data_IF_946468112248
#
_entry.id   IF_946468112248
#
_cell.length_a   1.000
_cell.length_b   1.000
_cell.length_c   1.000
_cell.angle_alpha   90.00
_cell.angle_beta   90.00
_cell.angle_gamma   90.00
#
_symmetry.space_group_name_H-M   'P 1'
#
loop_
_entity.id
_entity.type
_entity.pdbx_description
1 polymer ?
#
# COMPACT_ATOMS: atom_id res chain seq x y z
N UNK A 1 -18.27 -24.17 38.42
CA UNK A 1 -18.35 -24.79 37.02
C UNK A 1 -17.17 -23.65 36.94
N UNK A 2 -15.74 -24.44 36.59
CA UNK A 2 -14.56 -23.79 36.26
C UNK A 2 -14.63 -23.67 34.67
N UNK A 3 -14.28 -22.10 34.58
CA UNK A 3 -14.06 -21.63 33.58
C UNK A 3 -12.84 -22.23 32.84
N UNK A 4 -13.29 -23.29 32.05
CA UNK A 4 -11.91 -23.95 31.32
C UNK A 4 -11.09 -23.14 30.58
N UNK A 5 -9.99 -22.68 30.68
CA UNK A 5 -8.97 -21.51 30.26
C UNK A 5 -8.50 -22.34 28.92
N UNK A 6 -8.99 -21.53 27.53
CA UNK A 6 -9.09 -21.92 26.35
C UNK A 6 -7.29 -21.64 26.22
N UNK A 7 -6.97 -22.49 26.00
CA UNK A 7 -5.94 -22.33 25.15
C UNK A 7 -5.68 -21.17 24.08
N UNK A 8 -5.46 -20.23 24.06
CA UNK A 8 -5.63 -19.01 23.61
C UNK A 8 -4.02 -18.83 22.43
N UNK A 9 -4.91 -19.36 20.69
CA UNK A 9 -3.91 -19.81 19.79
C UNK A 9 -3.31 -17.86 19.38
N UNK A 10 -2.06 -17.99 19.56
CA UNK A 10 -1.23 -16.58 19.54
C UNK A 10 -0.91 -16.47 18.61
N UNK A 11 -1.06 -15.37 17.31
CA UNK A 11 -0.07 -15.08 16.28
C UNK A 11 -0.11 -14.02 16.46
N UNK A 12 1.28 -13.57 16.27
CA UNK A 12 2.69 -12.78 16.12
C UNK A 12 2.64 -12.02 14.76
N UNK A 13 2.34 -11.30 14.53
CA UNK A 13 2.56 -9.95 13.31
C UNK A 13 3.68 -9.20 13.33
N UNK A 14 4.68 -9.22 12.17
CA UNK A 14 5.58 -8.64 11.74
C UNK A 14 5.00 -7.64 10.86
N UNK A 15 5.23 -6.47 10.99
CA UNK A 15 4.95 -5.36 9.77
C UNK A 15 6.13 -4.95 9.15
N UNK A 16 6.15 -4.61 8.11
CA UNK A 16 7.20 -3.87 7.65
C UNK A 16 7.40 -2.23 8.09
N UNK A 17 7.74 -1.25 8.47
CA UNK A 17 7.92 -0.47 9.32
C UNK A 17 7.68 1.23 8.18
N UNK A 18 6.44 0.60 7.20
CA UNK A 18 6.07 1.53 6.37
C UNK A 18 4.51 1.66 6.77
N UNK A 19 3.72 3.02 6.36
CA UNK A 19 2.62 3.07 6.46
C UNK A 19 1.12 2.24 5.02
N UNK A 20 2.05 1.70 4.49
CA UNK A 20 1.10 1.16 3.12
C UNK A 20 1.34 -0.40 3.58
N UNK A 21 2.29 -0.75 4.56
CA UNK A 21 2.51 -2.16 5.04
C UNK A 21 1.97 -2.40 6.26
N UNK A 22 2.21 -1.64 7.12
CA UNK A 22 1.24 -1.27 8.88
C UNK A 22 -0.07 -1.94 8.57
N UNK A 23 -1.15 -0.58 7.45
CA UNK A 23 -1.75 -0.75 7.77
C UNK A 23 -2.77 -2.27 7.46
N UNK A 24 -2.54 -3.00 6.47
CA UNK A 24 -2.60 -3.87 5.78
C UNK A 24 -2.81 -5.04 6.71
N UNK A 25 -1.36 -4.84 7.12
CA UNK A 25 -1.26 -5.89 8.38
C UNK A 25 -2.11 -5.85 10.16
N UNK A 26 -2.51 -4.77 9.93
CA UNK A 26 -2.91 -4.14 11.08
C UNK A 26 -4.55 -4.44 11.07
N UNK A 27 -5.14 -4.36 9.77
CA UNK A 27 -6.17 -4.99 9.75
C UNK A 27 -6.52 -6.21 9.34
N UNK A 28 -5.79 -6.95 8.77
CA UNK A 28 -5.46 -8.50 9.26
C UNK A 28 -5.25 -8.88 9.98
N UNK A 29 -5.21 -8.33 11.48
CA UNK A 29 -4.67 -9.10 12.72
C UNK A 29 -5.97 -8.45 13.23
N UNK A 30 -6.78 -7.21 12.88
CA UNK A 30 -8.14 -7.39 12.88
C UNK A 30 -9.29 -8.04 13.27
N UNK A 31 -8.97 -8.43 11.96
CA UNK A 31 -10.03 -9.77 11.55
C UNK A 31 -9.66 -11.35 11.98
N UNK A 32 -8.27 -11.48 12.25
CA UNK A 32 -7.92 -12.39 13.32
C UNK A 32 -8.65 -12.93 14.20
N UNK A 33 -8.47 -11.63 15.15
CA UNK A 33 -8.55 -11.22 16.63
C UNK A 33 -10.34 -11.67 16.58
N UNK A 34 -10.76 -10.91 15.68
CA UNK A 34 -12.06 -11.35 15.47
C UNK A 34 -13.07 -12.53 15.34
N UNK A 35 -11.95 -13.45 15.08
CA UNK A 35 -12.03 -15.01 15.11
C UNK A 35 -11.32 -15.67 16.40
N UNK A 36 -11.19 -15.38 16.99
CA UNK A 36 -10.29 -15.75 18.60
C UNK A 36 -9.35 -15.87 18.48
N UNK A 37 -8.41 -15.70 17.83
CA UNK A 37 -7.26 -15.58 17.80
C UNK A 37 -6.51 -14.27 18.86
N UNK A 38 -5.30 -14.42 19.71
CA UNK A 38 -4.49 -13.41 20.46
C UNK A 38 -3.52 -12.68 19.38
N UNK A 39 -4.05 -11.45 19.23
CA UNK A 39 -2.32 -11.24 18.22
C UNK A 39 -1.45 -10.16 19.80
N UNK A 40 -0.22 -10.55 18.68
CA UNK A 40 0.87 -9.66 19.19
C UNK A 40 1.77 -9.35 18.29
N UNK A 41 1.98 -8.05 18.15
CA UNK A 41 2.68 -7.32 17.09
C UNK A 41 4.04 -6.98 17.58
N UNK A 42 4.90 -7.10 17.21
CA UNK A 42 6.30 -7.03 16.89
C UNK A 42 6.60 -5.91 15.59
N UNK A 43 7.38 -4.73 16.24
CA UNK A 43 7.44 -3.85 15.35
C UNK A 43 9.07 -3.02 15.82
N UNK A 44 9.29 -2.33 15.31
CA UNK A 44 10.77 -2.04 14.89
C UNK A 44 10.67 -0.63 15.87
N UNK A 45 11.46 0.13 16.72
CA UNK A 45 11.42 2.01 16.82
C UNK A 45 11.23 2.60 15.63
N UNK A 46 11.74 2.41 14.78
CA UNK A 46 11.72 3.19 13.19
C UNK A 46 9.98 3.01 12.65
N UNK A 47 9.62 4.08 12.77
CA UNK A 47 7.70 4.23 12.48
C UNK A 47 7.10 3.71 13.44
N UNK A 48 7.01 3.12 14.55
CA UNK A 48 6.04 2.50 15.59
C UNK A 48 4.98 2.68 15.29
N UNK A 49 4.16 1.48 15.25
CA UNK A 49 2.54 1.84 15.20
C UNK A 49 2.41 2.47 16.67
N UNK A 50 1.22 3.25 16.74
CA UNK A 50 0.44 3.47 18.20
C UNK A 50 -0.42 2.34 18.57
N UNK A 51 -0.27 2.26 19.79
CA UNK A 51 -1.18 0.51 20.25
C UNK A 51 -2.29 1.53 20.72
N UNK A 52 -2.60 2.30 21.07
CA UNK A 52 -3.59 2.97 21.75
C UNK A 52 -4.86 2.98 20.41
N UNK A 53 -4.32 2.95 19.18
CA UNK A 53 -5.67 2.86 18.22
C UNK A 53 -6.16 1.11 18.05
N UNK A 54 -5.42 0.05 18.48
CA UNK A 54 -5.51 -1.21 18.99
C UNK A 54 -5.27 -2.06 19.90
N UNK A 55 -5.70 -1.21 21.24
CA UNK A 55 -6.05 -1.53 22.70
C UNK A 55 -6.48 -3.15 22.84
N UNK A 56 -6.82 -4.17 21.89
CA UNK A 56 -7.06 -5.55 22.33
C UNK A 56 -5.90 -6.27 21.80
N UNK A 57 -4.83 -5.68 21.15
CA UNK A 57 -3.34 -6.07 20.66
C UNK A 57 -2.56 -6.08 21.75
N UNK A 58 -1.13 -6.84 21.88
CA UNK A 58 -0.23 -6.53 22.58
C UNK A 58 0.69 -6.07 21.53
N UNK A 59 1.29 -5.14 21.52
CA UNK A 59 2.88 -4.42 21.47
C UNK A 59 4.17 -4.70 21.74
N UNK A 60 5.00 -5.37 20.95
CA UNK A 60 6.48 -5.25 21.68
C UNK A 60 7.09 -4.49 20.58
N UNK A 61 8.12 -3.25 21.00
CA UNK A 61 8.80 -2.67 20.36
C UNK A 61 9.90 -3.76 20.22
N UNK A 62 10.95 -3.48 18.92
CA UNK A 62 12.29 -4.44 19.18
C UNK A 62 13.23 -3.25 18.51
N UNK A 63 14.62 -2.95 19.02
CA UNK A 63 15.85 -2.41 18.31
C UNK A 63 15.96 -2.75 17.00
N UNK A 64 16.44 -1.82 16.09
CA UNK A 64 16.37 -1.87 14.94
C UNK A 64 17.64 -1.23 14.20
N UNK A 65 18.75 -0.50 15.09
CA UNK A 65 19.52 -0.06 15.58
C UNK A 65 20.24 0.44 14.26
N UNK A 66 18.87 1.26 13.41
CA UNK A 66 19.39 2.45 12.29
C UNK A 66 19.86 3.60 12.75
N UNK A 67 20.77 4.03 12.31
CA UNK A 67 21.71 5.20 12.36
C UNK A 67 21.09 6.47 11.91
N UNK A 68 21.06 7.78 12.80
CA UNK A 68 20.28 8.77 12.42
C UNK A 68 20.93 9.20 10.70
N UNK A 69 21.78 8.94 10.47
CA UNK A 69 22.55 9.12 8.87
C UNK A 69 21.63 8.08 7.92
N UNK A 70 21.42 6.93 8.19
CA UNK A 70 20.36 5.96 7.63
C UNK A 70 18.78 6.21 7.63
N UNK A 71 18.83 6.72 8.70
CA UNK A 71 17.63 7.13 8.46
C UNK A 71 17.19 8.77 8.00
N UNK A 72 18.22 9.87 7.93
CA UNK A 72 17.69 11.10 6.80
C UNK A 72 18.38 10.52 5.84
N UNK A 73 18.74 9.52 5.15
CA UNK A 73 19.38 9.12 3.37
C UNK A 73 17.75 9.43 3.07
N UNK A 74 16.97 8.95 3.73
CA UNK A 74 15.55 8.53 2.60
C UNK A 74 15.48 7.13 2.15
N UNK A 75 16.86 6.54 1.78
CA UNK A 75 16.96 5.09 0.93
C UNK A 75 15.98 4.54 1.72
N UNK A 76 14.88 3.78 1.19
CA UNK A 76 13.91 2.69 1.56
C UNK A 76 14.79 1.49 1.30
N UNK A 77 15.59 1.32 0.31
CA UNK A 77 16.09 -0.02 0.28
C UNK A 77 16.93 -0.61 1.27
N UNK A 78 18.07 0.36 1.27
CA UNK A 78 19.47 0.56 2.41
C UNK A 78 18.69 0.55 3.65
N UNK A 79 17.89 1.52 4.18
CA UNK A 79 16.80 0.76 5.35
C UNK A 79 15.86 -0.29 5.62
N UNK A 80 15.24 -1.00 4.57
CA UNK A 80 15.02 -2.27 4.74
C UNK A 80 16.43 -3.53 4.81
N UNK A 81 16.91 -2.92 4.30
CA UNK A 81 18.27 -4.12 4.11
C UNK A 81 18.79 -4.03 5.62
N UNK A 82 19.27 -2.78 6.03
CA UNK A 82 20.04 -2.45 7.70
C UNK A 82 18.70 -3.29 8.39
N UNK A 83 17.61 -3.50 8.17
CA UNK A 83 16.53 -4.12 9.14
C UNK A 83 16.74 -5.56 9.24
N UNK A 84 16.72 -6.35 7.70
CA UNK A 84 17.00 -7.48 7.62
C UNK A 84 18.25 -8.04 8.57
N UNK A 85 19.29 -6.96 8.65
CA UNK A 85 20.33 -7.46 9.29
C UNK A 85 20.19 -7.60 10.91
N UNK A 86 20.02 -6.29 10.99
CA UNK A 86 19.65 -5.92 12.70
C UNK A 86 18.68 -7.06 13.27
N UNK A 87 17.54 -6.23 13.10
CA UNK A 87 16.60 -7.43 14.01
C UNK A 87 16.09 -8.53 14.42
N UNK A 88 17.09 -9.54 13.73
CA UNK A 88 17.04 -10.63 13.50
C UNK A 88 16.83 -11.39 14.95
N UNK A 89 18.07 -10.94 15.51
CA UNK A 89 18.44 -11.36 17.29
C UNK A 89 17.74 -10.98 18.35
N UNK A 90 17.12 -9.86 18.14
CA UNK A 90 15.99 -8.81 19.12
C UNK A 90 14.80 -9.30 18.55
N UNK A 91 14.30 -9.49 17.56
CA UNK A 91 13.06 -10.36 17.18
C UNK A 91 13.20 -11.81 17.90
N UNK A 92 13.81 -12.67 17.64
CA UNK A 92 14.17 -14.34 18.45
C UNK A 92 14.36 -13.81 19.88
N UNK A 93 15.00 -13.18 20.42
CA UNK A 93 15.42 -13.05 22.08
C UNK A 93 13.54 -12.56 21.90
N UNK A 94 12.73 -11.35 21.57
CA UNK A 94 11.50 -11.29 21.71
C UNK A 94 10.69 -12.50 22.37
N UNK A 95 10.75 -13.29 21.04
CA UNK A 95 9.51 -14.59 20.79
C UNK A 95 10.18 -15.61 22.21
N UNK A 96 11.09 -15.74 22.43
CA UNK A 96 11.35 -16.41 23.25
C UNK A 96 10.80 -15.90 24.67
N UNK A 97 11.04 -14.72 24.89
CA UNK A 97 10.53 -13.66 26.45
C UNK A 97 9.03 -14.63 26.44
N UNK A 98 8.16 -14.26 24.97
CA UNK A 98 7.16 -14.15 25.07
C UNK A 98 6.16 -15.61 25.22
N UNK A 99 7.43 -16.24 25.05
CA UNK A 99 7.07 -17.76 25.25
C UNK A 99 7.54 -18.24 26.61
N UNK A 100 8.05 -17.78 27.08
CA UNK A 100 8.58 -18.35 28.29
C UNK A 100 7.53 -17.69 29.69
N UNK A 101 7.15 -16.40 29.38
CA UNK A 101 6.36 -15.94 30.34
C UNK A 101 5.12 -16.33 30.13
N UNK A 102 4.25 -16.56 28.92
CA UNK A 102 3.04 -17.48 28.92
C UNK A 102 3.20 -18.84 28.16
N UNK A 103 3.70 -19.73 28.83
CA UNK A 103 3.96 -20.88 28.20
C UNK A 103 2.47 -21.88 27.95
N UNK A 104 1.54 -21.49 28.76
CA UNK A 104 -0.06 -21.81 28.50
C UNK A 104 -0.78 -21.28 27.15
N UNK A 105 -0.10 -20.33 26.34
CA UNK A 105 -0.72 -19.33 25.27
C UNK A 105 0.94 -19.84 23.97
N UNK A 106 0.46 -20.26 23.60
CA UNK A 106 1.43 -21.07 22.33
C UNK A 106 1.36 -20.31 21.07
N UNK A 107 2.69 -19.78 20.84
CA UNK A 107 2.57 -19.04 19.34
C UNK A 107 2.12 -20.02 18.51
N UNK A 108 1.02 -20.15 17.25
CA UNK A 108 0.98 -20.95 16.50
C UNK A 108 1.25 -20.44 15.28
N UNK A 109 1.71 -18.81 14.71
CA UNK A 109 2.40 -18.69 13.53
C UNK A 109 2.58 -17.57 13.73
N UNK A 110 3.70 -17.31 13.26
CA UNK A 110 4.24 -15.83 12.60
C UNK A 110 3.90 -15.25 11.02
N UNK A 111 2.67 -14.07 11.17
CA UNK A 111 2.41 -13.88 9.86
C UNK A 111 3.78 -12.17 9.42
N UNK A 112 3.93 -12.35 8.83
CA UNK A 112 5.57 -11.43 8.31
C UNK A 112 5.28 -10.99 6.80
N UNK A 113 5.33 -9.70 6.76
CA UNK A 113 5.41 -9.11 5.53
C UNK A 113 6.59 -9.77 4.58
N UNK A 114 6.11 -9.51 3.18
CA UNK A 114 7.87 -10.38 2.12
C UNK A 114 8.44 -9.40 2.21
N UNK A 115 8.53 -8.49 2.66
CA UNK A 115 10.27 -7.53 2.74
C UNK A 115 11.15 -7.80 4.29
N UNK A 116 10.17 -8.77 4.69
CA UNK A 116 11.09 -8.64 6.09
C UNK A 116 11.02 -9.85 6.24
N UNK A 117 11.74 -10.45 5.71
CA UNK A 117 12.63 -12.03 5.26
C UNK A 117 12.82 -12.61 6.45
N UNK A 118 13.58 -11.55 7.57
CA UNK A 118 14.50 -11.78 8.24
C UNK A 118 13.67 -12.77 9.51
N UNK A 119 11.82 -12.32 9.35
CA UNK A 119 11.36 -12.82 10.47
C UNK A 119 11.41 -14.09 10.53
N UNK A 120 10.99 -15.16 8.83
CA UNK A 120 10.70 -15.92 8.63
C UNK A 120 12.31 -17.11 9.02
N UNK A 121 13.35 -16.58 9.20
CA UNK A 121 14.99 -16.95 9.22
C UNK A 121 14.39 -17.45 10.49
N UNK A 122 13.93 -16.34 11.65
CA UNK A 122 13.75 -16.55 13.59
C UNK A 122 12.73 -17.68 13.27
N UNK A 123 11.58 -17.35 12.69
CA UNK A 123 10.19 -18.52 12.76
C UNK A 123 10.68 -19.88 12.94
N UNK A 124 11.28 -19.84 11.37
CA UNK A 124 12.38 -21.35 11.05
C UNK A 124 12.86 -21.97 12.35
N UNK A 125 13.52 -21.05 13.13
CA UNK A 125 15.08 -21.19 14.44
C UNK A 125 14.14 -21.55 15.10
N UNK A 126 13.05 -21.34 15.42
CA UNK A 126 12.04 -21.31 16.74
C UNK A 126 11.26 -22.61 16.67
N UNK A 127 11.01 -22.95 14.90
CA UNK A 127 10.44 -23.85 14.57
C UNK A 127 8.79 -23.94 14.93
N UNK A 128 8.56 -22.60 14.39
CA UNK A 128 7.23 -21.53 14.80
C UNK A 128 6.91 -21.78 12.97
N UNK A 129 5.95 -22.09 12.59
CA UNK A 129 5.07 -21.63 11.48
C UNK A 129 5.38 -20.05 11.11
N UNK A 130 5.36 -19.89 9.63
CA UNK A 130 4.97 -18.92 8.88
C UNK A 130 4.34 -18.56 8.25
N UNK A 131 3.80 -17.41 7.64
CA UNK A 131 2.84 -17.28 6.88
C UNK A 131 3.19 -15.77 6.14
N UNK A 132 3.84 -15.91 4.84
CA UNK A 132 3.56 -14.86 4.12
C UNK A 132 2.93 -13.86 3.77
N UNK A 133 2.71 -11.92 4.33
CA UNK A 133 1.74 -11.30 3.86
C UNK A 133 2.55 -10.68 2.61
N UNK A 134 2.08 -10.47 1.56
CA UNK A 134 1.93 -9.40 0.24
C UNK A 134 1.03 -8.42 0.25
N UNK A 135 2.04 -7.08 0.54
CA UNK A 135 1.26 -5.80 0.67
C UNK A 135 0.86 -5.20 -1.03
N UNK A 136 1.59 -5.79 -1.81
CA UNK A 136 1.86 -5.36 -3.24
C UNK A 136 0.80 -6.36 -3.92
N UNK A 137 0.55 -5.34 -5.28
CA UNK A 137 -0.31 -6.27 -6.54
C UNK A 137 0.79 -7.38 -6.68
N UNK A 138 -0.03 -8.56 -7.80
CA UNK A 138 0.41 -9.53 -8.30
C UNK A 138 1.48 -9.30 -9.31
N UNK A 139 0.47 -8.33 -10.11
CA UNK A 139 0.62 -7.64 -11.54
C UNK A 139 2.71 -6.94 -11.35
N UNK A 140 2.77 -6.33 -9.93
CA UNK A 140 4.21 -6.02 -9.82
C UNK A 140 4.75 -7.01 -9.58
N UNK A 141 4.78 -7.89 -8.81
CA UNK A 141 5.35 -8.98 -8.70
C UNK A 141 6.09 -9.77 -9.49
N UNK A 142 4.94 -9.80 -10.31
CA UNK A 142 5.29 -10.29 -12.42
C UNK A 142 6.24 -9.25 -12.93
N UNK A 143 6.54 -8.13 -12.74
CA UNK A 143 7.10 -7.19 -13.07
C UNK A 143 8.72 -6.92 -12.50
N UNK A 144 8.51 -7.57 -11.27
CA UNK A 144 9.99 -7.37 -10.40
C UNK A 144 10.54 -8.64 -11.14
N UNK A 145 9.91 -9.74 -11.47
CA UNK A 145 10.79 -10.92 -11.77
C UNK A 145 11.45 -11.03 -13.31
N UNK A 146 10.72 -9.70 -14.12
CA UNK A 146 10.61 -9.28 -15.53
C UNK A 146 12.52 -8.54 -15.15
N UNK A 147 11.89 -7.54 -14.50
CA UNK A 147 13.28 -6.88 -14.35
C UNK A 147 14.45 -8.00 -13.58
N UNK A 148 14.89 -9.09 -13.03
CA UNK A 148 15.75 -9.47 -12.49
C UNK A 148 16.05 -10.88 -13.27
N UNK A 149 15.09 -10.92 -14.82
CA UNK A 149 15.05 -11.49 -16.01
C UNK A 149 15.94 -11.37 -16.97
N UNK A 150 15.40 -9.75 -17.03
CA UNK A 150 16.45 -8.68 -18.05
C UNK A 150 17.77 -8.29 -17.52
N UNK A 151 18.00 -8.46 -15.99
CA UNK A 151 19.35 -8.02 -15.33
C UNK A 151 20.05 -9.01 -15.59
N UNK A 152 19.38 -10.75 -15.73
CA UNK A 152 20.27 -11.78 -16.01
C UNK A 152 20.86 -11.99 -17.04
N UNK A 153 20.02 -11.60 -18.19
CA UNK A 153 20.16 -11.70 -19.42
C UNK A 153 21.13 -10.25 -20.72
N UNK A 154 21.60 -9.77 -19.44
CA UNK A 154 22.26 -8.07 -19.50
C UNK A 154 21.53 -6.98 -20.14
N UNK A 155 20.39 -7.27 -20.13
CA UNK A 155 19.99 -6.15 -20.75
C UNK A 155 19.40 -4.93 -20.17
N UNK A 156 19.97 -4.95 -18.84
CA UNK A 156 19.31 -3.80 -18.02
C UNK A 156 21.25 -3.13 -17.74
N UNK A 157 21.03 -1.20 -17.85
CA UNK A 157 20.00 -0.98 -18.02
C UNK A 157 19.52 -0.60 -19.43
N UNK A 158 18.14 -0.43 -19.71
CA UNK A 158 17.83 -0.56 -21.56
C UNK A 158 17.92 1.22 -21.95
N UNK A 159 18.21 0.90 -22.81
CA UNK A 159 18.34 2.10 -23.44
C UNK A 159 17.01 2.85 -23.83
N UNK A 160 17.18 4.62 -23.80
CA UNK A 160 15.85 5.26 -23.89
C UNK A 160 15.17 5.37 -24.91
N UNK A 161 15.61 4.37 -26.03
CA UNK A 161 14.78 4.09 -27.21
C UNK A 161 13.79 3.12 -27.01
N UNK A 162 14.17 2.43 -26.41
CA UNK A 162 13.30 1.03 -25.58
C UNK A 162 11.99 1.86 -24.78
N UNK A 163 12.23 2.70 -24.27
CA UNK A 163 11.81 3.06 -22.91
C UNK A 163 9.96 3.01 -22.87
N UNK A 164 9.83 2.88 -24.44
CA UNK A 164 8.22 2.98 -25.02
C UNK A 164 8.02 1.62 -25.34
N UNK A 165 9.03 0.48 -25.34
CA UNK A 165 8.67 -0.29 -26.30
C UNK A 165 7.88 -1.10 -25.09
N UNK A 166 7.14 -2.39 -25.44
CA UNK A 166 6.29 -3.23 -24.86
C UNK A 166 7.68 -4.38 -24.27
N UNK A 167 7.34 -4.39 -22.93
CA UNK A 167 8.16 -5.27 -22.57
C UNK A 167 7.48 -7.32 -22.74
N UNK A 168 8.30 -7.79 -23.51
CA UNK A 168 7.51 -9.15 -23.71
C UNK A 168 6.79 -9.89 -22.86
N UNK A 169 6.15 -10.75 -22.98
CA UNK A 169 5.28 -11.42 -21.97
C UNK A 169 4.83 -10.88 -20.88
N UNK A 170 4.84 -9.40 -20.61
CA UNK A 170 4.69 -8.83 -19.66
C UNK A 170 3.71 -7.38 -20.04
N UNK A 171 2.99 -7.61 -21.22
CA UNK A 171 1.53 -6.63 -21.71
C UNK A 171 0.49 -6.28 -20.63
N UNK A 172 0.42 -5.37 -20.10
CA UNK A 172 0.60 -4.09 -21.03
C UNK A 172 1.99 -2.98 -20.72
N UNK A 173 2.84 -3.93 -19.78
CA UNK A 173 3.88 -2.81 -19.34
C UNK A 173 4.73 -2.38 -20.42
N UNK A 174 5.67 -1.75 -20.19
CA UNK A 174 6.46 -0.78 -21.17
C UNK A 174 7.43 -1.23 -20.53
N UNK A 175 8.99 -1.03 -20.85
CA UNK A 175 10.20 -0.39 -20.46
C UNK A 175 10.60 0.01 -19.36
N UNK A 176 9.93 1.61 -19.59
CA UNK A 176 9.43 2.82 -18.22
C UNK A 176 8.44 2.15 -17.46
N UNK A 177 7.43 1.38 -17.78
CA UNK A 177 6.94 0.64 -16.56
C UNK A 177 7.17 0.30 -15.69
N UNK A 178 8.51 -0.64 -15.71
CA UNK A 178 9.26 -1.99 -14.91
C UNK A 178 9.45 -0.74 -13.95
N UNK A 179 9.47 -1.44 -12.70
CA UNK A 179 9.79 -1.07 -11.33
C UNK A 179 11.57 -0.99 -10.69
N UNK A 180 11.68 -0.51 -11.99
CA UNK A 180 13.41 -0.46 -11.86
C UNK A 180 13.75 0.81 -10.77
N UNK A 181 14.69 0.97 -9.78
CA UNK A 181 14.84 1.13 -8.38
C UNK A 181 15.59 2.83 -9.52
N UNK A 182 15.16 4.32 -9.04
CA UNK A 182 15.96 5.23 -9.61
C UNK A 182 16.30 6.03 -8.27
N UNK A 183 16.26 5.25 -7.34
CA UNK A 183 16.27 5.69 -5.90
C UNK A 183 17.72 4.86 -5.03
N UNK A 184 18.63 3.83 -5.52
CA UNK A 184 18.95 2.76 -5.11
C UNK A 184 20.03 2.11 -6.45
N UNK A 185 21.40 1.40 -6.09
CA UNK A 185 22.10 0.32 -6.67
C UNK A 185 20.78 -0.83 -7.28
N UNK A 186 20.94 -1.05 -8.40
CA UNK A 186 20.43 -2.40 -8.52
C UNK A 186 20.63 -3.37 -7.90
N UNK A 187 21.97 -3.49 -7.34
CA UNK A 187 22.42 -4.65 -6.25
C UNK A 187 21.34 -4.59 -5.07
N UNK A 188 21.05 -3.48 -4.24
CA UNK A 188 20.67 -3.68 -3.32
C UNK A 188 18.83 -4.08 -3.60
N UNK A 189 18.54 -3.49 -4.97
CA UNK A 189 17.00 -3.63 -5.65
C UNK A 189 16.93 -4.96 -5.36
N UNK A 190 17.16 -5.75 -6.43
CA UNK A 190 17.60 -7.16 -6.67
C UNK A 190 17.77 -7.74 -5.18
N UNK A 191 18.94 -7.77 -3.92
CA UNK A 191 18.89 -8.43 -2.68
C UNK A 191 17.36 -8.44 -2.60
N UNK A 192 16.58 -7.53 -2.42
CA UNK A 192 15.26 -7.17 -1.70
C UNK A 192 14.36 -8.12 -2.73
N UNK A 193 14.18 -7.71 -3.71
CA UNK A 193 13.11 -8.75 -4.64
C UNK A 193 13.55 -10.02 -4.84
N UNK A 194 14.70 -10.83 -4.56
CA UNK A 194 15.20 -11.88 -4.36
C UNK A 194 14.70 -12.50 -3.30
N UNK A 195 14.75 -11.80 -2.20
CA UNK A 195 14.68 -12.43 -0.61
C UNK A 195 12.87 -12.09 -0.33
N UNK A 196 12.11 -11.24 -1.60
CA UNK A 196 11.01 -10.99 -0.59
C UNK A 196 10.18 -12.10 -2.06
N UNK A 197 10.78 -12.19 -2.88
CA UNK A 197 10.21 -13.45 -4.11
C UNK A 197 10.25 -14.76 -3.49
N UNK A 198 11.22 -15.35 -2.79
CA UNK A 198 11.44 -16.58 -1.43
C UNK A 198 10.51 -16.70 -1.05
N UNK A 199 9.84 -17.54 -0.93
CA UNK A 199 8.94 -18.52 -0.15
C UNK A 199 9.51 -19.02 0.75
N UNK A 200 10.62 -19.42 0.98
CA UNK A 200 11.49 -20.55 1.93
C UNK A 200 10.87 -21.22 2.65
N UNK A 201 10.23 -21.79 3.86
CA UNK A 201 9.60 -22.45 4.59
C UNK A 201 8.38 -21.93 5.07
N UNK A 202 8.30 -20.71 4.12
CA UNK A 202 6.40 -20.23 4.67
C UNK A 202 5.80 -21.22 4.15
N UNK A 203 3.90 -21.57 5.37
CA UNK A 203 3.44 -22.31 5.22
C UNK A 203 1.98 -21.83 3.83
N UNK A 204 2.13 -20.88 3.64
CA UNK A 204 1.37 -20.22 3.02
C UNK A 204 1.93 -18.57 2.76
N UNK A 205 1.07 -17.88 1.09
CA UNK A 205 0.85 -16.85 1.34
C UNK A 205 -0.21 -15.80 1.25
N UNK A 206 -0.38 -15.00 2.03
CA UNK A 206 -1.58 -14.19 1.79
C UNK A 206 -0.92 -12.73 0.82
N UNK A 207 -2.26 -12.53 -0.06
CA UNK A 207 -1.89 -11.33 -0.62
C UNK A 207 -3.31 -10.31 -0.23
N UNK A 208 -2.79 -9.37 -0.38
CA UNK A 208 -3.62 -8.04 -0.41
C UNK A 208 -4.16 -7.97 -1.87
N UNK A 209 -5.07 -8.77 -2.60
CA UNK A 209 -5.63 -8.54 -3.83
C UNK A 209 -7.00 -9.10 -3.91
N UNK A 210 -7.81 -9.02 -5.10
CA UNK A 210 -9.05 -9.33 -5.07
C UNK A 210 -8.87 -10.18 -6.58
N UNK A 211 -9.38 -11.21 -6.58
CA UNK A 211 -9.64 -11.75 -7.95
C UNK A 211 -10.16 -11.37 -9.25
N UNK A 212 -11.24 -10.64 -9.11
CA UNK A 212 -11.67 -10.08 -9.97
C UNK A 212 -10.65 -9.02 -10.90
N UNK A 213 -9.47 -8.35 -9.90
CA UNK A 213 -8.22 -7.33 -10.62
C UNK A 213 -6.98 -7.93 -10.93
N UNK A 214 -7.38 -9.34 -10.54
CA UNK A 214 -5.62 -9.66 -11.03
C UNK A 214 -5.98 -11.60 -11.56
N UNK A 215 -7.17 -11.95 -11.99
CA UNK A 215 -7.19 -13.44 -12.17
C UNK A 215 -5.94 -13.91 -12.84
N UNK A 216 -5.48 -13.43 -13.43
CA UNK A 216 -4.42 -14.23 -14.53
C UNK A 216 -3.67 -13.78 -14.23
N UNK A 217 -3.06 -13.33 -13.29
CA UNK A 217 -1.80 -13.03 -12.48
C UNK A 217 -1.96 -13.97 -11.31
N UNK A 218 -2.76 -14.23 -10.99
CA UNK A 218 -2.94 -14.84 -9.74
C UNK A 218 -2.76 -16.68 -10.22
N UNK A 219 -3.43 -16.87 -11.55
CA UNK A 219 -3.42 -18.51 -11.97
C UNK A 219 -2.18 -18.49 -12.69
N UNK A 220 -1.57 -17.38 -12.90
CA UNK A 220 -0.16 -17.59 -13.19
C UNK A 220 1.02 -17.98 -11.91
N UNK A 221 0.90 -17.23 -11.25
CA UNK A 221 1.90 -17.40 -9.94
C UNK A 221 1.09 -18.49 -9.01
N UNK A 222 -0.33 -18.86 -9.30
CA UNK A 222 0.10 -20.38 -8.76
C UNK A 222 0.00 -21.44 -9.01
N UNK A 223 0.23 -21.16 -10.35
CA UNK A 223 1.38 -22.17 -10.96
C UNK A 223 2.17 -23.08 -10.63
N UNK A 224 3.02 -21.74 -10.42
CA UNK A 224 4.59 -21.51 -10.22
C UNK A 224 4.56 -21.97 -8.77
N UNK A 225 4.38 -21.48 -7.34
CA UNK A 225 4.01 -21.76 -6.37
C UNK A 225 3.59 -23.03 -5.76
N UNK A 226 4.44 -23.77 -4.61
CA UNK A 226 4.41 -25.10 -4.13
C UNK A 226 3.34 -24.34 -2.91
N UNK A 227 3.13 -23.39 -2.27
CA UNK A 227 2.50 -23.28 -1.31
C UNK A 227 0.89 -22.98 -1.49
N UNK A 228 -0.31 -22.57 -0.44
CA UNK A 228 -1.42 -22.05 -0.94
C UNK A 228 -1.12 -20.65 -0.71
N UNK A 229 -1.95 -19.73 -1.41
CA UNK A 229 -2.27 -18.59 -2.08
C UNK A 229 -3.69 -18.15 -1.50
N UNK A 230 -3.81 -17.59 -0.52
CA UNK A 230 -4.79 -16.41 -0.08
C UNK A 230 -5.11 -14.80 -0.59
N UNK A 231 -5.55 -15.14 -1.76
CA UNK A 231 -6.41 -13.72 -2.03
C UNK A 231 -7.39 -13.19 -1.31
N UNK A 232 -7.12 -12.33 -0.63
CA UNK A 232 -8.18 -11.95 0.50
C UNK A 232 -8.21 -10.50 0.89
N UNK A 233 -7.49 -9.51 -0.31
CA UNK A 233 -7.91 -8.37 0.03
C UNK A 233 -9.16 -7.84 -0.60
N UNK A 234 -9.90 -6.24 -0.61
CA UNK A 234 -8.72 -5.74 -0.19
C UNK A 234 -9.16 -5.61 1.60
N UNK A 235 -7.77 -5.45 2.29
CA UNK A 235 -7.44 -5.54 3.83
C UNK A 235 -8.11 -4.63 4.25
N UNK A 236 -8.69 -3.13 3.04
CA UNK A 236 -9.26 -2.43 4.40
C UNK A 236 -11.16 -2.13 4.45
N UNK A 237 -11.39 -3.44 3.99
CA UNK A 237 -12.76 -3.89 3.72
C UNK A 237 -13.33 -5.15 4.88
N UNK A 238 -12.31 -5.87 4.95
CA UNK A 238 -12.83 -7.14 6.01
C UNK A 238 -13.07 -6.39 7.23
N UNK A 239 -11.92 -5.60 7.73
CA UNK A 239 -12.14 -4.91 9.35
C UNK A 239 -12.62 -3.77 9.59
N UNK A 240 -13.50 -3.46 11.12
CA UNK A 240 -13.70 -2.37 11.66
C UNK A 240 -12.93 -0.95 10.99
N UNK A 241 -12.79 0.03 11.08
CA UNK A 241 -12.21 1.40 10.89
C UNK A 241 -11.41 1.97 12.01
N UNK A 242 -11.08 0.84 12.51
CA UNK A 242 -9.51 1.54 13.43
C UNK A 242 -8.41 2.40 13.06
N UNK A 243 -8.10 3.42 13.31
CA UNK A 243 -6.93 4.22 12.56
C UNK A 243 -5.85 3.35 12.16
N UNK A 244 -4.82 3.34 11.73
CA UNK A 244 -3.47 2.53 11.25
C UNK A 244 -2.61 3.79 11.18
N UNK A 245 -3.30 5.03 10.94
CA UNK A 245 -2.21 6.18 10.47
C UNK A 245 -0.97 6.70 11.66
N UNK A 246 -0.01 6.14 10.54
CA UNK A 246 1.33 6.88 11.67
C UNK A 246 0.87 8.75 12.18
N UNK A 247 0.20 9.16 10.84
CA UNK A 247 0.00 10.51 11.33
C UNK A 247 -1.19 10.84 11.98
N UNK A 248 -1.42 11.34 12.70
CA UNK A 248 -2.79 12.38 13.07
C UNK A 248 -3.60 12.79 11.68
N UNK A 249 -4.85 12.22 11.58
CA UNK A 249 -5.43 12.16 10.53
C UNK A 249 -6.69 13.83 11.10
N UNK A 250 -6.99 15.10 10.17
CA UNK A 250 -7.32 16.19 10.08
C UNK A 250 -8.73 15.55 9.68
N UNK A 251 -10.03 15.61 10.40
CA UNK A 251 -11.44 15.25 10.06
C UNK A 251 -12.11 16.40 9.59
N UNK A 252 -11.56 17.91 9.96
CA UNK A 252 -12.05 19.01 9.33
C UNK A 252 -12.17 19.27 8.14
N UNK A 253 -11.53 18.73 7.04
CA UNK A 253 -11.78 17.98 5.59
C UNK A 253 -12.95 17.62 5.56
N UNK A 254 -13.69 16.45 6.56
CA UNK A 254 -15.15 15.51 6.20
C UNK A 254 -15.96 16.94 6.25
N UNK A 255 -16.01 17.63 7.37
CA UNK A 255 -17.25 19.05 7.14
C UNK A 255 -16.98 19.77 6.02
N UNK A 256 -15.67 20.19 5.59
CA UNK A 256 -15.29 20.37 4.45
C UNK A 256 -16.20 20.09 2.99
N UNK A 257 -16.05 18.53 2.86
CA UNK A 257 -16.60 18.22 2.01
C UNK A 257 -18.09 17.91 1.98
N UNK A 258 -18.88 17.52 3.19
CA UNK A 258 -20.43 18.21 3.32
C UNK A 258 -20.87 19.02 2.99
N UNK A 259 -20.42 20.14 2.49
CA UNK A 259 -20.51 21.66 1.50
C UNK A 259 -20.52 21.33 0.00
N UNK A 260 -20.10 20.48 -0.12
CA UNK A 260 -19.71 20.37 -1.67
C UNK A 260 -20.60 19.03 -2.29
N UNK A 261 -21.01 20.02 -3.74
CA UNK A 261 -22.21 18.78 -4.33
C UNK A 261 -21.37 17.93 -4.77
N UNK A 262 -22.58 16.91 -5.19
CA UNK A 262 -22.22 15.50 -5.30
C UNK A 262 -21.22 15.58 -6.56
N UNK A 263 -19.91 14.37 -6.18
CA UNK A 263 -18.90 13.98 -7.63
C UNK A 263 -18.03 15.12 -8.24
N UNK A 264 -18.21 16.31 -7.08
CA UNK A 264 -17.85 17.76 -7.57
C UNK A 264 -16.00 17.76 -7.31
N UNK A 265 -15.82 17.39 -6.20
CA UNK A 265 -14.37 17.32 -5.42
C UNK A 265 -13.13 16.33 -6.37
N UNK A 266 -12.49 16.79 -6.46
CA UNK A 266 -10.80 16.58 -6.85
C UNK A 266 -10.05 16.17 -5.66
N UNK A 267 -10.01 14.42 -4.98
CA UNK A 267 -9.06 14.30 -3.99
C UNK A 267 -7.88 14.32 -3.91
N UNK A 268 -6.77 14.64 -3.48
CA UNK A 268 -5.58 14.40 -3.73
C UNK A 268 -4.38 13.95 -3.06
N UNK A 269 -3.62 12.92 -3.38
CA UNK A 269 -2.70 12.87 -2.00
C UNK A 269 -1.58 11.94 -2.86
N UNK A 270 -0.30 12.32 -2.64
CA UNK A 270 0.87 11.22 -3.17
C UNK A 270 1.40 10.22 -1.86
N UNK A 271 0.64 10.13 -1.30
CA UNK A 271 0.97 8.96 -0.05
C UNK A 271 2.11 8.92 0.96
N UNK A 272 2.56 8.20 1.68
CA UNK A 272 3.01 8.92 3.36
C UNK A 272 4.54 8.88 2.56
N UNK A 273 4.88 8.49 1.33
CA UNK A 273 6.34 8.63 1.13
C UNK A 273 7.39 9.31 0.16
N UNK A 274 6.08 9.96 -0.82
CA UNK A 274 6.52 10.41 -1.87
C UNK A 274 6.76 11.91 -1.21
N UNK A 275 8.24 12.79 -2.35
CA UNK A 275 8.41 13.93 -2.10
C UNK A 275 7.91 14.71 -3.30
N UNK A 276 7.59 15.91 -2.83
CA UNK A 276 7.37 16.86 -4.37
C UNK A 276 8.49 17.73 -4.15
N UNK A 277 9.10 18.30 -5.47
CA UNK A 277 9.91 19.28 -5.59
C UNK A 277 9.09 20.76 -5.70
N UNK A 278 9.75 21.84 -4.91
CA UNK A 278 9.11 23.22 -4.81
C UNK A 278 8.42 23.53 -6.62
N UNK A 279 9.23 22.98 -7.39
CA UNK A 279 8.50 23.60 -8.93
C UNK A 279 7.45 22.53 -8.84
N UNK A 280 7.37 21.29 -9.01
CA UNK A 280 5.94 20.66 -9.62
C UNK A 280 5.29 21.02 -8.10
N UNK A 281 4.68 21.55 -6.74
CA UNK A 281 3.93 21.74 -6.12
C UNK A 281 3.39 22.86 -6.71
N UNK A 282 4.59 24.14 -7.39
CA UNK A 282 3.61 25.61 -8.22
C UNK A 282 2.96 24.88 -9.16
N UNK A 283 3.50 24.08 -9.98
CA UNK A 283 2.67 23.54 -11.52
C UNK A 283 1.49 22.82 -10.69
N UNK A 284 1.81 22.06 -9.66
CA UNK A 284 0.01 21.20 -9.40
C UNK A 284 -0.81 22.24 -8.95
N UNK A 285 -0.18 23.29 -8.51
CA UNK A 285 -1.11 24.45 -7.54
C UNK A 285 -1.75 25.36 -8.45
N UNK A 286 -1.36 26.00 -9.37
CA UNK A 286 -1.53 26.40 -10.58
C UNK A 286 -2.36 25.56 -11.63
N UNK A 287 -2.28 24.33 -11.73
CA UNK A 287 -3.13 23.64 -12.62
C UNK A 287 -4.29 23.25 -11.79
N UNK A 288 -4.28 22.60 -10.74
CA UNK A 288 -5.48 22.84 -9.76
C UNK A 288 -6.61 23.94 -9.88
N UNK A 289 -5.91 25.09 -9.07
CA UNK A 289 -6.76 26.77 -9.32
C UNK A 289 -6.98 26.69 -10.85
N UNK A 290 -7.06 26.48 -11.95
CA UNK A 290 -6.80 26.72 -13.73
C UNK A 290 -8.12 25.66 -13.53
N UNK A 291 -8.23 24.84 -13.10
CA UNK A 291 -9.15 23.65 -13.46
C UNK A 291 -10.66 24.22 -13.02
N UNK A 292 -10.86 24.65 -12.68
CA UNK A 292 -11.79 25.43 -11.59
C UNK A 292 -12.60 24.58 -10.96
N UNK A 293 -12.26 23.07 -10.20
CA UNK A 293 -12.82 22.80 -9.94
C UNK A 293 -12.84 22.63 -8.29
N UNK A 294 -13.25 22.07 -6.96
CA UNK A 294 -12.92 21.97 -5.78
C UNK A 294 -12.42 20.71 -5.46
N UNK A 295 -11.34 21.08 -5.00
CA UNK A 295 -10.35 19.90 -4.38
C UNK A 295 -9.88 20.23 -2.98
N UNK A 296 -9.50 18.61 -2.68
CA UNK A 296 -8.59 18.06 -1.04
C UNK A 296 -7.62 18.12 -1.21
N UNK A 297 -6.59 18.83 -0.68
CA UNK A 297 -5.20 18.37 -0.93
C UNK A 297 -4.44 18.10 -0.46
N UNK A 298 -3.62 16.71 0.31
CA UNK A 298 -3.01 16.55 1.16
C UNK A 298 -1.47 17.29 1.03
N UNK A 299 -1.03 18.01 1.93
CA UNK A 299 0.50 17.69 2.17
C UNK A 299 0.78 17.52 3.36
N UNK A 300 1.99 16.27 3.19
CA UNK A 300 2.19 16.01 4.76
C UNK A 300 3.52 16.53 4.58
N UNK A 301 4.04 17.26 5.89
CA UNK A 301 4.80 17.46 6.75
C UNK A 301 5.94 16.34 6.53
N UNK A 302 6.89 17.33 5.62
CA UNK A 302 8.23 16.76 5.09
C UNK A 302 8.25 16.14 3.55
N UNK A 303 6.84 16.21 3.03
CA UNK A 303 6.88 15.98 1.61
C UNK A 303 7.53 17.00 0.53
N UNK A 304 7.97 18.43 0.99
CA UNK A 304 8.36 19.35 0.36
C UNK A 304 9.89 19.23 1.22
N UNK A 305 10.83 19.30 0.21
CA UNK A 305 12.19 19.01 0.31
C UNK A 305 12.90 20.52 1.34
N UNK A 306 12.41 20.55 2.74
CA UNK A 306 13.31 20.86 3.73
C UNK A 306 12.31 22.50 3.76
N UNK A 307 10.96 22.54 3.76
CA UNK A 307 10.08 23.65 4.16
C UNK A 307 8.35 23.40 4.63
N UNK A 308 7.99 23.93 5.56
CA UNK A 308 6.52 23.58 5.36
C UNK A 308 5.59 24.25 4.78
N UNK A 309 4.54 23.43 4.05
CA UNK A 309 3.90 23.50 3.02
C UNK A 309 2.87 25.33 3.11
N UNK A 310 3.07 25.57 4.29
CA UNK A 310 2.20 27.13 4.06
C UNK A 310 3.35 28.38 3.84
N UNK A 311 4.47 27.72 3.93
CA UNK A 311 5.90 28.96 2.97
C UNK A 311 6.19 28.64 1.72
N UNK A 312 5.76 27.47 1.60
CA UNK A 312 5.80 27.05 -0.44
C UNK A 312 4.61 26.92 -1.05
N UNK A 313 3.69 27.42 -0.62
CA UNK A 313 2.59 27.37 -1.94
C UNK A 313 2.92 29.10 -2.56
N UNK A 314 2.40 28.55 -4.03
CA UNK A 314 3.13 30.05 -4.63
C UNK A 314 1.85 31.26 -4.19
N UNK A 315 2.39 32.41 -4.39
CA UNK A 315 1.77 33.66 -4.42
C UNK A 315 0.43 34.34 -4.85
N UNK A 316 -0.14 34.33 -3.73
CA UNK A 316 -1.99 34.49 -4.96
C UNK A 316 -2.49 33.44 -4.93
N UNK A 317 -2.41 32.04 -4.64
CA UNK A 317 -2.59 30.90 -4.61
C UNK A 317 -4.12 30.86 -4.11
N UNK A 318 -4.04 31.10 -2.56
CA UNK A 318 -4.92 30.98 -1.61
C UNK A 318 -6.13 31.78 -2.12
N UNK A 319 -5.85 33.12 -2.35
CA UNK A 319 -6.98 34.22 -2.82
C UNK A 319 -7.17 33.55 -4.32
N UNK A 320 -6.66 32.47 -5.10
CA UNK A 320 -7.44 32.67 -6.70
C UNK A 320 -8.23 31.32 -6.05
N UNK A 321 -8.00 31.11 -5.45
CA UNK A 321 -8.68 28.88 -4.97
C UNK A 321 -9.82 29.44 -3.87
N UNK A 322 -10.02 30.25 -2.96
CA UNK A 322 -10.69 31.07 -2.30
C UNK A 322 -11.29 29.43 -1.42
N UNK A 323 -12.80 29.19 -1.49
CA UNK A 323 -13.58 28.34 -0.14
C UNK A 323 -13.50 26.76 -1.12
N UNK A 324 -13.14 27.20 -2.67
CA UNK A 324 -13.27 25.89 -3.74
C UNK A 324 -11.62 25.17 -3.22
N UNK A 325 -10.94 25.27 -2.65
CA UNK A 325 -9.55 24.74 -1.92
C UNK A 325 -9.78 24.06 -0.87
N UNK A 326 -9.42 22.89 -0.12
CA UNK A 326 -9.26 22.68 1.18
C UNK A 326 -7.85 21.41 1.27
N UNK A 327 -7.02 22.57 1.67
CA UNK A 327 -5.49 21.98 2.44
C UNK A 327 -5.37 21.21 3.65
N UNK A 328 -4.99 20.08 3.94
CA UNK A 328 -4.86 19.43 4.82
C UNK A 328 -3.42 18.84 4.91
N UNK A 329 -2.76 18.29 6.38
CA UNK A 329 -1.22 17.75 6.28
C UNK A 329 -1.60 16.48 5.95
N UNK A 330 -2.94 15.90 6.43
CA UNK A 330 -3.17 14.34 6.48
C UNK A 330 -4.76 14.34 6.68
N UNK A 331 -5.63 13.38 5.93
CA UNK A 331 -6.69 13.59 5.80
C UNK A 331 -7.18 11.96 5.79
N UNK A 332 -8.30 11.75 7.01
CA UNK A 332 -8.68 10.12 6.78
C UNK A 332 -8.79 9.79 5.48
N UNK A 333 -7.93 9.30 4.48
CA UNK A 333 -8.38 9.18 2.96
C UNK A 333 -9.66 8.16 3.23
N UNK A 334 -9.84 6.46 3.71
CA UNK A 334 -10.76 5.78 3.55
C UNK A 334 -11.75 6.48 3.74
N UNK A 335 -12.67 7.48 4.54
CA UNK A 335 -13.70 8.74 4.73
C UNK A 335 -14.31 9.30 3.66
N UNK A 336 -13.16 9.94 3.33
CA UNK A 336 -12.96 10.93 1.95
C UNK A 336 -13.14 10.40 0.44
N UNK A 337 -11.94 9.25 0.46
CA UNK A 337 -12.83 8.39 -0.68
C UNK A 337 -14.17 7.88 -0.60
N UNK A 338 -14.49 7.56 0.43
CA UNK A 338 -16.27 6.81 0.56
C UNK A 338 -17.30 7.86 0.72
N UNK A 339 -16.84 9.14 0.25
CA UNK A 339 -17.38 10.32 0.78
C UNK A 339 -18.00 10.80 -0.86
N UNK A 340 -19.28 10.91 -0.77
CA UNK A 340 -20.34 10.93 -2.05
C UNK A 340 -19.88 12.39 -2.58
N UNK A 341 -19.76 13.74 -2.30
CA UNK A 341 -18.80 14.82 -2.79
C UNK A 341 -17.57 13.82 -3.76
N UNK A 342 -16.69 13.01 -3.30
CA UNK A 342 -15.49 12.91 -4.35
C UNK A 342 -15.79 12.23 -5.74
N UNK A 343 -15.35 12.78 -6.34
CA UNK A 343 -16.21 12.87 -8.11
C UNK A 343 -14.31 11.79 -8.83
N UNK A 344 -13.25 12.31 -8.21
CA UNK A 344 -11.83 11.41 -8.64
C UNK A 344 -10.85 11.73 -7.83
N UNK A 345 -9.75 11.11 -8.03
CA UNK A 345 -8.86 10.85 -7.33
C UNK A 345 -7.36 10.89 -7.87
N UNK A 346 -6.74 12.29 -7.52
CA UNK A 346 -5.14 12.16 -8.06
C UNK A 346 -4.49 11.46 -6.84
N UNK A 347 -3.84 10.66 -7.40
CA UNK A 347 -2.88 9.51 -6.31
C UNK A 347 -1.52 9.43 -7.31
N UNK A 348 -0.46 9.29 -6.02
CA UNK A 348 0.67 9.04 -6.88
C UNK A 348 0.91 7.03 -7.37
N UNK A 349 -0.57 6.36 -7.18
CA UNK A 349 -0.84 5.07 -7.50
C UNK A 349 0.06 4.01 -6.45
N UNK A 350 0.09 4.13 -5.59
CA UNK A 350 0.78 3.16 -3.95
C UNK A 350 -1.12 2.31 -4.35
N UNK A 351 -0.54 0.52 -4.28
CA UNK A 351 -1.49 -0.22 -4.12
C UNK A 351 -2.54 0.12 -3.12
N UNK A 352 -2.08 0.64 -2.01
CA UNK A 352 -3.55 0.40 -1.06
C UNK A 352 -4.50 1.70 -1.28
N UNK A 353 -3.92 2.47 -1.64
CA UNK A 353 -4.97 3.82 -2.30
C UNK A 353 -5.86 3.57 -3.65
N UNK A 354 -4.98 2.73 -4.30
CA UNK A 354 -5.54 2.01 -5.73
C UNK A 354 -6.74 0.94 -5.40
N UNK A 355 -6.78 0.17 -4.38
CA UNK A 355 -7.35 -0.64 -3.93
C UNK A 355 -8.75 0.19 -3.07
N UNK A 356 -8.33 1.21 -2.35
CA UNK A 356 -9.21 2.15 -1.34
C UNK A 356 -10.27 3.13 -2.66
N UNK A 357 -9.36 3.66 -4.13
CA UNK A 357 -10.24 3.71 -4.75
C UNK A 357 -11.29 3.67 -5.80
N UNK A 358 -10.37 1.99 -5.94
CA UNK A 358 -11.80 1.32 -6.75
C UNK A 358 -12.59 0.82 -5.80
N UNK A 359 -12.33 0.39 -4.98
CA UNK A 359 -13.17 -0.56 -3.69
C UNK A 359 -14.80 1.10 -3.54
N UNK A 360 -14.36 2.37 -4.24
CA UNK A 360 -15.53 3.34 -3.86
C UNK A 360 -15.85 3.86 -5.06
N UNK A 361 -15.21 3.27 -6.22
CA UNK A 361 -15.55 3.73 -7.70
C UNK A 361 -15.45 4.95 -8.05
N UNK A 362 -14.31 5.48 -7.26
CA UNK A 362 -13.60 6.95 -7.54
C UNK A 362 -12.37 6.45 -8.83
N UNK A 363 -12.62 7.60 -9.94
CA UNK A 363 -11.59 7.47 -10.79
C UNK A 363 -10.54 7.61 -10.94
N UNK A 364 -9.38 7.70 -11.39
CA UNK A 364 -8.44 8.13 -10.82
C UNK A 364 -6.97 8.98 -11.61
N UNK A 365 -6.81 10.29 -11.24
CA UNK A 365 -5.57 11.06 -11.83
C UNK A 365 -4.29 10.12 -11.31
N UNK A 366 -2.86 9.68 -12.58
CA UNK A 366 -2.31 9.09 -11.82
C UNK A 366 -0.80 9.56 -12.06
N UNK A 367 -0.08 10.05 -10.91
CA UNK A 367 1.15 10.36 -11.13
C UNK A 367 1.97 9.31 -10.11
N UNK A 368 2.52 8.51 -10.92
CA UNK A 368 3.52 7.58 -10.42
C UNK A 368 5.06 8.18 -9.88
N UNK A 369 5.52 7.75 -8.76
CA UNK A 369 6.73 8.47 -8.61
C UNK A 369 7.65 7.35 -8.57
N UNK A 370 7.50 6.18 -7.60
CA UNK A 370 8.79 5.37 -7.70
C UNK A 370 7.88 3.54 -7.48
N UNK A 371 9.07 2.71 -8.28
CA UNK A 371 8.68 1.71 -7.26
C UNK A 371 7.43 0.78 -8.01
N UNK A 372 6.50 0.60 -7.64
CA UNK A 372 5.25 -0.71 -7.68
C UNK A 372 4.39 0.21 -8.88
N UNK A 373 4.38 1.73 -8.27
CA UNK A 373 3.27 3.05 -8.87
C UNK A 373 3.00 2.84 -10.28
N UNK A 374 4.48 2.82 -11.09
CA UNK A 374 4.52 2.96 -12.57
C UNK A 374 3.81 1.45 -12.94
N UNK A 375 3.69 0.53 -12.64
CA UNK A 375 2.69 -0.81 -12.69
C UNK A 375 1.20 -0.23 -12.87
N UNK A 376 1.04 -0.13 -11.49
CA UNK A 376 0.15 0.37 -11.34
C UNK A 376 -0.96 1.28 -12.46
N UNK A 377 -0.37 2.74 -11.94
CA UNK A 377 -0.36 3.89 -13.39
C UNK A 377 -0.86 2.81 -14.56
N UNK A 378 -0.24 2.10 -14.92
CA UNK A 378 -0.73 1.78 -16.39
C UNK A 378 -1.42 0.92 -16.48
N UNK A 379 -2.18 -0.17 -15.47
CA UNK A 379 -2.96 -1.30 -15.28
C UNK A 379 -4.57 -0.36 -15.15
N UNK A 380 -4.14 1.02 -14.47
CA UNK A 380 -5.34 1.87 -14.18
C UNK A 380 -5.93 2.35 -14.73
N UNK A 381 -4.51 2.86 -16.03
CA UNK A 381 -5.22 3.56 -16.99
C UNK A 381 -5.46 3.02 -18.60
N UNK A 382 -5.08 1.75 -18.55
CA UNK A 382 -4.55 1.01 -20.14
C UNK A 382 -5.77 -0.45 -19.74
N UNK A 383 -5.84 -0.82 -18.49
CA UNK A 383 -6.50 -2.45 -18.36
C UNK A 383 -7.78 -2.26 -18.11
N UNK A 384 -7.82 -1.25 -16.49
CA UNK A 384 -9.00 -1.13 -15.96
C UNK A 384 -10.11 0.06 -16.84
N UNK A 385 -8.69 0.77 -17.52
CA UNK A 385 -9.52 1.91 -17.75
C UNK A 385 -9.91 2.81 -16.89
N UNK A 386 -9.95 3.24 -15.69
CA UNK A 386 -10.91 3.71 -14.41
C UNK A 386 -9.71 5.66 -14.17
N UNK A 387 -9.13 5.75 -15.25
CA UNK A 387 -8.02 6.79 -14.47
C UNK A 387 -7.43 7.05 -16.03
N UNK A 388 -6.44 8.50 -16.00
CA UNK A 388 -5.64 9.12 -16.81
C UNK A 388 -4.21 8.94 -16.19
N UNK A 389 -3.32 8.81 -16.85
CA UNK A 389 -2.02 9.04 -16.48
C UNK A 389 -1.16 10.06 -17.21
N UNK A 390 -1.01 11.21 -15.81
CA UNK A 390 0.06 12.35 -16.14
C UNK A 390 1.57 11.77 -16.49
N UNK A 391 1.85 11.13 -17.98
CA UNK A 391 3.30 11.11 -18.36
C UNK A 391 3.84 12.08 -18.41
N UNK A 392 4.89 12.44 -17.77
CA UNK A 392 6.19 13.71 -17.69
C UNK A 392 5.91 14.49 -16.67
N UNK A 393 6.65 15.59 -16.52
CA UNK A 393 6.75 16.53 -16.24
C UNK A 393 5.38 17.24 -15.77
N UNK A 394 5.00 17.46 -14.71
CA UNK A 394 3.87 18.08 -14.05
C UNK A 394 3.77 19.55 -14.84
N UNK A 395 3.36 20.04 -15.90
CA UNK A 395 3.00 21.33 -15.93
C UNK A 395 1.70 21.70 -15.90
N UNK A 396 1.55 23.03 -15.41
CA UNK A 396 0.16 23.49 -14.72
C UNK A 396 -1.04 22.94 -16.37
N UNK A 397 -0.76 23.34 -17.03
CA UNK A 397 -1.69 22.70 -18.29
C UNK A 397 -2.03 21.65 -18.31
N UNK A 398 -1.25 20.53 -18.37
CA UNK A 398 -1.66 18.72 -18.74
C UNK A 398 -2.47 18.58 -17.26
N UNK A 399 -2.23 19.26 -15.93
CA UNK A 399 -2.62 18.78 -14.86
C UNK A 399 -4.05 19.26 -15.03
N UNK A 400 -4.83 20.98 -15.63
CA UNK A 400 -5.67 21.44 -15.73
C UNK A 400 -6.31 20.22 -16.68
N UNK A 401 -5.58 20.05 -17.81
CA UNK A 401 -6.26 18.97 -18.73
C UNK A 401 -6.90 17.41 -18.02
N UNK A 402 -6.14 17.36 -17.52
CA UNK A 402 -6.40 15.81 -16.69
C UNK A 402 -7.18 16.67 -15.42
N UNK A 403 -7.49 17.10 -14.87
CA UNK A 403 -8.21 17.27 -13.73
C UNK A 403 -9.87 17.59 -14.50
N UNK A 404 -9.60 18.26 -15.63
CA UNK A 404 -11.23 18.88 -16.40
C UNK A 404 -11.70 17.02 -17.20
N UNK A 405 -10.57 16.60 -17.48
CA UNK A 405 -10.98 15.11 -18.35
C UNK A 405 -11.42 14.39 -17.69
N UNK A 406 -10.90 14.18 -16.53
CA UNK A 406 -11.26 13.35 -15.40
C UNK A 406 -12.91 13.85 -14.64
N UNK A 407 -13.04 15.06 -14.37
CA UNK A 407 -14.24 15.52 -13.73
C UNK A 407 -15.11 15.82 -14.51
N UNK A 408 -15.34 16.73 -15.70
CA UNK A 408 -16.08 17.37 -16.75
C UNK A 408 -16.24 16.63 -17.83
N UNK A 409 -15.13 16.00 -18.56
CA UNK A 409 -15.59 15.93 -19.81
C UNK A 409 -16.50 14.32 -19.92
N UNK A 410 -17.03 13.87 -21.25
CA UNK A 410 -17.56 12.48 -21.11
C UNK A 410 -16.40 11.33 -21.04
N UNK A 411 -15.36 11.24 -21.49
CA UNK A 411 -14.09 10.36 -21.07
C UNK A 411 -14.10 10.11 -19.09
N UNK A 412 -14.18 11.32 -18.76
CA UNK A 412 -14.35 10.71 -17.61
C UNK A 412 -15.19 10.12 -16.95
N UNK A 413 -16.47 10.35 -17.64
CA UNK A 413 -17.95 9.62 -17.24
C UNK A 413 -17.85 7.97 -17.66
N UNK A 414 -16.93 7.83 -18.67
CA UNK A 414 -17.16 6.60 -19.54
C UNK A 414 -16.05 5.74 -18.20
N UNK A 415 -14.93 6.34 -17.95
CA UNK A 415 -14.35 6.22 -16.72
C UNK A 415 -15.09 6.20 -14.81
N UNK A 416 -15.42 6.91 -14.76
CA UNK A 416 -17.08 6.49 -13.73
C UNK A 416 -17.61 5.05 -14.05
N UNK A 417 -18.19 5.03 -14.49
CA UNK A 417 -18.63 3.75 -15.12
C UNK A 417 -18.51 3.27 -14.40
N UNK A 418 -16.81 2.31 -15.29
CA UNK A 418 -15.91 1.64 -15.46
C UNK A 418 -15.72 1.09 -13.63
N UNK A 419 -14.76 1.91 -13.15
CA UNK A 419 -14.85 2.23 -11.55
C UNK A 419 -15.77 1.87 -10.72
N UNK A 420 -17.25 2.24 -11.21
CA UNK A 420 -18.45 2.00 -10.53
C UNK A 420 -18.59 -0.13 -10.66
N UNK A 421 -17.72 -0.24 -12.13
CA UNK A 421 -18.56 -1.38 -12.24
C UNK A 421 -17.52 -2.47 -11.09
N UNK A 422 -16.04 -2.08 -11.37
CA UNK A 422 -15.20 -2.55 -10.50
C UNK A 422 -15.52 -2.57 -9.27
N UNK A 423 -16.33 -1.59 -8.29
CA UNK A 423 -16.65 -1.49 -6.82
C UNK A 423 -17.84 -2.63 -7.07
N UNK A 424 -18.40 -2.80 -7.43
CA UNK A 424 -19.74 -4.01 -7.77
C UNK A 424 -19.37 -5.32 -7.76
N UNK A 425 -17.80 -5.69 -8.93
CA UNK A 425 -17.09 -6.61 -8.34
C UNK A 425 -16.25 -6.75 -7.26
N UNK A 426 -15.76 -6.38 -6.73
CA UNK A 426 -14.93 -6.33 -5.39
C UNK A 426 -16.06 -6.37 -5.10
N UNK A 427 -16.92 -6.02 -4.57
CA UNK A 427 -17.85 -5.98 -3.27
C UNK A 427 -18.83 -7.36 -3.36
N UNK A 428 -18.61 -8.01 -4.68
CA UNK A 428 -19.60 -9.31 -4.97
C UNK A 428 -18.13 -10.17 -4.43
N UNK A 429 -16.90 -10.27 -4.44
CA UNK A 429 -15.70 -11.20 -3.92
C UNK A 429 -15.66 -10.72 -2.41
N UNK A 430 -16.09 -9.63 -1.98
CA UNK A 430 -15.96 -9.84 0.00
C UNK A 430 -16.98 -10.46 0.56
N UNK A 431 -18.46 -10.55 -0.18
CA UNK A 431 -19.56 -11.08 0.31
C UNK A 431 -19.50 -12.32 0.34
N UNK A 432 -20.26 -12.91 1.17
CA UNK A 432 -20.09 -14.35 1.38
C UNK A 432 -20.65 -15.17 0.30
N UNK A 433 -20.28 -15.86 0.68
CA UNK A 433 -19.45 -16.94 -1.13
C UNK A 433 -18.88 -16.92 -2.44
N UNK A 434 -18.20 -15.25 -2.05
CA UNK A 434 -17.19 -14.76 -2.83
C UNK A 434 -15.87 -14.90 -2.26
N UNK A 435 -15.10 -15.01 -3.65
CA UNK A 435 -13.71 -15.32 -3.97
C UNK A 435 -12.65 -14.70 -2.46
N UNK A 436 -12.85 -13.53 -2.01
CA UNK A 436 -11.82 -13.24 -1.08
C UNK A 436 -12.04 -13.61 0.53
N UNK A 437 -13.70 -13.05 0.38
CA UNK A 437 -14.57 -14.15 1.76
C UNK A 437 -14.28 -15.53 1.89
N UNK A 438 -14.06 -16.41 0.60
CA UNK A 438 -13.65 -17.91 0.83
C UNK A 438 -12.25 -17.96 1.19
N UNK A 439 -11.26 -17.62 0.11
CA UNK A 439 -9.74 -17.23 1.33
C UNK A 439 -9.71 -16.63 2.51
N UNK A 440 -10.60 -15.86 2.94
CA UNK A 440 -10.48 -15.10 4.25
C UNK A 440 -10.97 -16.83 5.13
N UNK A 441 -11.70 -17.35 5.22
CA UNK A 441 -12.35 -18.78 5.68
C UNK A 441 -11.37 -19.71 5.53
N UNK A 442 -10.91 -20.16 4.77
CA UNK A 442 -10.03 -21.12 4.50
C UNK A 442 -8.21 -20.78 4.89
N UNK A 443 -8.34 -19.14 5.19
CA UNK A 443 -6.99 -19.07 5.90
C UNK A 443 -6.89 -19.23 7.66
N UNK A 444 -8.05 -19.24 7.96
CA UNK A 444 -8.46 -19.22 9.61
C UNK A 444 -8.32 -20.50 9.15
N UNK A 445 -8.77 -21.62 9.02
CA UNK A 445 -8.96 -22.82 8.72
C UNK A 445 -7.18 -23.47 8.58
N UNK A 446 -6.65 -23.22 7.87
CA UNK A 446 -5.39 -23.40 7.55
C UNK A 446 -4.48 -22.75 9.40
N UNK A 447 -4.43 -22.01 9.68
CA UNK A 447 -4.01 -21.29 10.62
C UNK A 447 -4.23 -21.94 12.24
N UNK A 448 -5.88 -22.73 11.78
CA UNK A 448 -6.31 -23.37 13.18
C UNK A 448 -5.69 -24.79 13.50
N UNK A 449 -5.02 -25.73 11.90
CA UNK A 449 -4.31 -26.71 11.61
C UNK A 449 -3.56 -26.62 11.70
N UNK A 450 -2.35 -25.50 11.88
CA UNK A 450 -0.92 -25.38 12.20
C UNK A 450 -0.67 -25.58 13.70
#
# INVERSE_FOLDING_TARGET
MEKKTQSSQRLVLFPCPYQGHINPMLQLGTFLHSKGFSITVVHTHFNSPNPSNHPEFTFFPIPDDLTADEISSGNIMAILLALNANCKASFEQTLTEVMEKEPQNKITCIIHDDIMYFSEAVARHLNIPSIMLRTTSVTNFLARSAVLQLHSEDHLPFPDSLSLNPVPQFHPLRFKDLPTSNLDTFENYSKLAVNAGNVRTASAIIWNTVDCLEQSSLAQIQQQCQVPIFSIGPLHKIAPAASSSLLEEDTSCIAWLEKQSHKSVIYVSLGSVASIGEKELSEMAWGLANSNQPFLWVIRPGSICGLDWNETLPQGFIEAVGERGCIVKWAPQREVLAHGAVGGFWSHCGWNSTLESLSEGVPMICTPSFGDQKVHARYISQVWRVGVQLENKLERGEIERAVRTLMVDDDGEGMRVRAKDLKEKIGVCMKKGGSSYSFLNKLVELIMSL
#
